data_IF_761927185133
#
_entry.id   IF_761927185133
#
_cell.length_a   1.000
_cell.length_b   1.000
_cell.length_c   1.000
_cell.angle_alpha   90.00
_cell.angle_beta   90.00
_cell.angle_gamma   90.00
#
_symmetry.space_group_name_H-M   'P 1'
#
loop_
_entity.id
_entity.type
_entity.pdbx_description
1 polymer ?
#
# COMPACT_ATOMS: atom_id res chain seq x y z
N UNK A 1 2.52 -16.42 56.25
CA UNK A 1 2.84 -15.33 55.41
C UNK A 1 2.66 -15.77 53.61
N UNK A 2 2.22 -14.94 52.89
CA UNK A 2 1.25 -15.06 52.01
C UNK A 2 1.20 -15.81 50.71
N UNK A 3 0.10 -15.96 50.21
CA UNK A 3 0.09 -16.85 48.98
C UNK A 3 0.72 -16.10 47.97
N UNK A 4 0.84 -16.23 46.56
CA UNK A 4 0.13 -15.89 45.47
C UNK A 4 0.42 -16.78 44.01
N UNK A 5 -0.37 -17.58 43.42
CA UNK A 5 -0.70 -18.27 42.10
C UNK A 5 -0.60 -17.51 41.18
N UNK A 6 -0.22 -17.19 40.17
CA UNK A 6 -0.98 -17.61 38.28
C UNK A 6 -0.31 -17.05 37.17
N UNK A 7 0.10 -18.33 36.55
CA UNK A 7 -0.01 -18.03 34.72
C UNK A 7 -0.35 -16.37 33.84
N UNK A 8 0.58 -17.34 32.89
CA UNK A 8 0.00 -16.95 31.35
C UNK A 8 1.26 -15.54 30.65
N UNK A 9 1.77 -16.48 30.03
CA UNK A 9 2.09 -15.57 28.23
C UNK A 9 1.35 -13.52 28.16
N UNK A 10 3.04 -13.22 27.64
CA UNK A 10 2.96 -12.43 26.85
C UNK A 10 3.50 -12.97 25.95
N UNK A 11 2.49 -13.84 24.64
CA UNK A 11 2.32 -13.75 23.62
C UNK A 11 3.23 -12.25 22.57
N UNK A 12 4.18 -12.41 22.27
CA UNK A 12 5.33 -11.67 21.02
C UNK A 12 3.67 -10.75 20.48
N UNK A 13 4.04 -10.17 20.50
CA UNK A 13 2.96 -9.11 20.19
C UNK A 13 3.40 -8.88 18.31
N UNK A 14 2.55 -10.11 17.77
CA UNK A 14 2.72 -9.91 16.30
C UNK A 14 2.34 -8.20 15.65
N UNK A 15 2.88 -7.98 15.83
CA UNK A 15 2.79 -6.45 14.42
C UNK A 15 1.13 -6.42 14.02
N UNK A 16 0.34 -6.25 14.53
CA UNK A 16 -0.96 -6.38 13.92
C UNK A 16 -1.07 -5.27 12.94
N UNK A 17 -0.96 -5.46 11.72
CA UNK A 17 -1.29 -4.49 10.72
C UNK A 17 -3.34 -4.39 10.83
N UNK A 18 -3.29 -3.92 11.76
CA UNK A 18 -5.19 -3.67 12.07
C UNK A 18 -5.17 -2.44 11.11
N UNK A 19 -5.87 -2.98 9.68
CA UNK A 19 -6.05 -2.23 8.70
C UNK A 19 -7.30 -0.78 9.08
N UNK A 20 -7.23 -0.58 10.00
CA UNK A 20 -8.28 0.05 10.49
C UNK A 20 -9.03 1.74 9.51
N UNK A 21 -7.73 2.08 8.55
CA UNK A 21 -7.95 3.02 7.58
C UNK A 21 -9.65 2.88 6.37
N UNK A 22 -10.10 4.17 6.20
CA UNK A 22 -11.16 3.96 5.86
C UNK A 22 -11.08 3.44 4.15
N UNK A 23 -9.79 4.00 3.55
CA UNK A 23 -9.08 3.83 2.36
C UNK A 23 -8.03 2.22 2.19
N UNK A 24 -8.56 1.86 1.09
CA UNK A 24 -7.60 0.32 0.58
C UNK A 24 -7.70 0.05 -0.79
N UNK A 25 -6.59 -0.52 -0.84
CA UNK A 25 -6.29 -0.52 -2.19
C UNK A 25 -7.36 -2.36 -2.99
N UNK A 26 -8.46 -1.95 -3.79
CA UNK A 26 -9.19 -3.30 -3.83
C UNK A 26 -8.17 -4.16 -5.67
N UNK A 27 -7.38 -5.06 -5.08
CA UNK A 27 -6.96 -5.62 -5.79
C UNK A 27 -7.76 -6.74 -6.58
N UNK A 28 -9.40 -7.03 -6.08
CA UNK A 28 -10.29 -7.97 -6.80
C UNK A 28 -10.35 -7.74 -8.53
N UNK A 29 -10.34 -7.00 -9.02
CA UNK A 29 -10.51 -6.27 -10.15
C UNK A 29 -9.02 -6.84 -10.96
N UNK A 30 -7.90 -6.44 -10.36
CA UNK A 30 -6.46 -6.78 -10.51
C UNK A 30 -6.65 -8.48 -10.81
N UNK A 31 -6.87 -8.94 -9.90
CA UNK A 31 -7.26 -10.39 -9.85
C UNK A 31 -7.91 -11.19 -11.12
N UNK A 32 -8.83 -10.13 -11.29
CA UNK A 32 -10.02 -10.59 -12.41
C UNK A 32 -9.41 -10.59 -13.91
N UNK A 33 -9.03 -9.10 -14.15
CA UNK A 33 -8.17 -9.29 -15.08
C UNK A 33 -7.41 -10.35 -15.94
N UNK A 34 -6.54 -10.97 -15.26
CA UNK A 34 -5.47 -11.89 -15.64
C UNK A 34 -4.26 -11.30 -15.80
N UNK A 35 -4.34 -9.57 -15.84
CA UNK A 35 -2.87 -9.10 -15.71
C UNK A 35 -2.29 -9.81 -15.02
N UNK A 36 -0.83 -9.63 -15.24
CA UNK A 36 -0.10 -10.16 -13.94
C UNK A 36 -0.08 -11.34 -12.54
N UNK A 37 -1.20 -12.20 -13.38
CA UNK A 37 -2.01 -13.35 -12.51
C UNK A 37 -0.35 -14.30 -12.14
N UNK A 38 0.42 -14.48 -12.89
CA UNK A 38 1.34 -15.47 -12.35
C UNK A 38 2.43 -14.73 -11.58
N UNK A 39 2.51 -13.25 -11.49
CA UNK A 39 3.39 -12.67 -10.81
C UNK A 39 2.35 -12.63 -9.43
N UNK A 40 1.08 -12.19 -9.44
CA UNK A 40 0.05 -12.07 -8.05
C UNK A 40 0.61 -13.37 -7.54
N UNK A 41 0.08 -14.88 -7.81
CA UNK A 41 0.17 -15.65 -7.07
C UNK A 41 1.93 -16.33 -6.52
N UNK A 42 2.57 -15.48 -7.31
CA UNK A 42 3.59 -15.78 -6.72
C UNK A 42 4.21 -14.94 -5.56
N UNK A 43 3.61 -13.77 -5.26
CA UNK A 43 3.80 -13.02 -4.64
C UNK A 43 3.18 -12.65 -3.84
N UNK A 44 2.16 -13.06 -3.75
CA UNK A 44 0.63 -12.93 -2.49
C UNK A 44 0.87 -13.59 -1.35
N UNK A 45 1.15 -12.44 -0.09
CA UNK A 45 1.04 -13.04 1.18
C UNK A 45 0.14 -13.94 1.48
N UNK A 46 -0.17 -15.07 2.63
CA UNK A 46 -1.00 -15.44 2.98
C UNK A 46 -1.25 -15.03 4.74
N UNK A 47 -2.42 -14.50 4.75
CA UNK A 47 -3.10 -14.13 5.94
C UNK A 47 -3.79 -15.01 6.70
N UNK A 48 -2.83 -16.16 7.16
CA UNK A 48 -3.44 -17.55 8.33
C UNK A 48 -4.35 -17.05 9.28
N UNK A 49 -4.78 -15.86 10.03
CA UNK A 49 -5.55 -15.61 10.81
C UNK A 49 -6.86 -15.04 9.82
N UNK A 50 -6.62 -14.27 8.68
CA UNK A 50 -8.29 -14.18 7.93
C UNK A 50 -8.43 -15.73 7.03
N UNK A 51 -7.94 -16.57 6.76
CA UNK A 51 -7.75 -17.23 5.94
C UNK A 51 -7.82 -16.62 3.99
N UNK A 52 -7.12 -15.69 4.37
CA UNK A 52 -7.03 -15.14 2.31
C UNK A 52 -5.83 -14.91 2.50
N UNK A 53 -5.25 -14.78 0.53
CA UNK A 53 -4.28 -14.68 0.15
C UNK A 53 -4.47 -12.88 0.26
N UNK A 54 -3.31 -11.92 -0.14
CA UNK A 54 -3.33 -10.69 0.12
C UNK A 54 -2.09 -10.26 -0.07
N UNK A 55 -1.94 -9.01 -1.20
CA UNK A 55 -0.90 -8.30 -1.77
C UNK A 55 -0.61 -7.28 -0.71
N UNK A 56 0.45 -6.63 0.07
CA UNK A 56 0.77 -5.46 0.65
C UNK A 56 1.04 -4.44 -0.16
N UNK A 57 0.78 -2.86 0.29
CA UNK A 57 1.12 -2.12 -0.38
C UNK A 57 2.40 -1.67 -1.70
N UNK A 58 3.74 -2.43 -1.02
CA UNK A 58 4.48 -2.43 -1.64
C UNK A 58 4.46 -3.21 -3.00
N UNK A 59 3.92 -4.60 -3.15
CA UNK A 59 3.44 -5.79 -4.17
C UNK A 59 2.77 -4.83 -4.79
N UNK A 60 1.52 -4.12 -4.58
CA UNK A 60 0.62 -3.72 -5.30
C UNK A 60 1.45 -2.13 -6.01
N UNK A 61 1.76 -1.36 -5.30
CA UNK A 61 2.84 -0.18 -5.97
C UNK A 61 3.46 -1.01 -7.15
N UNK A 62 4.40 -1.59 -6.65
CA UNK A 62 5.25 -2.80 -7.98
C UNK A 62 4.45 -3.13 -9.12
N UNK A 63 3.44 -4.08 -8.56
CA UNK A 63 2.50 -4.47 -10.07
C UNK A 63 1.93 -3.50 -10.84
N UNK A 64 1.45 -2.35 -10.30
CA UNK A 64 0.74 -1.38 -11.87
C UNK A 64 1.95 -0.56 -11.87
N UNK A 65 2.93 -0.06 -11.02
CA UNK A 65 4.47 0.54 -11.90
C UNK A 65 4.69 -0.85 -13.11
N UNK A 66 4.25 -1.92 -12.78
CA UNK A 66 4.90 -3.25 -14.02
C UNK A 66 3.69 -3.50 -14.87
N UNK A 67 2.52 -2.92 -14.71
CA UNK A 67 1.41 -2.74 -15.33
C UNK A 67 1.41 -1.52 -16.25
N UNK A 68 1.57 -0.35 -15.46
CA UNK A 68 1.39 0.80 -16.41
C UNK A 68 2.26 1.11 -16.97
N UNK A 69 3.40 1.49 -16.81
CA UNK A 69 5.19 2.02 -17.15
C UNK A 69 5.41 0.83 -18.03
N UNK A 70 5.63 -0.28 -17.57
CA UNK A 70 6.41 -1.15 -18.24
C UNK A 70 5.49 -1.85 -19.66
N UNK A 71 4.65 -2.14 -19.12
CA UNK A 71 3.97 -2.80 -20.16
C UNK A 71 2.50 -1.56 -20.60
N UNK A 72 2.85 -0.31 -20.83
CA UNK A 72 1.89 0.67 -21.29
C UNK A 72 0.49 0.56 -21.26
N UNK A 73 -0.51 -0.47 -20.07
CA UNK A 73 -1.34 -0.55 -19.77
C UNK A 73 -2.12 0.44 -19.23
N UNK A 74 -2.37 1.91 -19.47
CA UNK A 74 -2.55 2.74 -18.99
C UNK A 74 -4.30 2.94 -18.16
N UNK A 75 -4.85 2.35 -19.31
CA UNK A 75 -6.40 2.14 -18.94
C UNK A 75 -7.21 1.22 -17.75
N UNK A 76 -5.94 0.51 -17.15
CA UNK A 76 -5.83 -0.46 -15.78
C UNK A 76 -6.13 0.77 -14.72
N UNK A 77 -5.68 1.87 -14.62
CA UNK A 77 -6.18 3.08 -13.72
C UNK A 77 -7.76 3.62 -13.81
N UNK A 78 -8.63 2.75 -14.58
CA UNK A 78 -10.03 2.68 -14.42
C UNK A 78 -10.70 1.98 -13.59
N UNK A 79 -10.02 1.24 -13.19
CA UNK A 79 -10.09 0.10 -11.77
C UNK A 79 -10.22 0.19 -10.74
N UNK A 80 -9.48 1.86 -10.60
CA UNK A 80 -9.55 2.25 -8.95
C UNK A 80 -10.34 3.54 -9.14
N UNK A 81 -10.93 3.62 -8.12
CA UNK A 81 -11.29 4.41 -7.59
C UNK A 81 -10.96 5.86 -7.03
N UNK A 82 -11.25 7.41 -7.23
CA UNK A 82 -10.27 8.61 -6.89
C UNK A 82 -9.36 8.50 -5.58
N UNK A 83 -10.13 7.85 -4.81
CA UNK A 83 -9.24 7.72 -3.46
C UNK A 83 -8.03 6.53 -3.06
N UNK A 84 -8.69 5.02 -4.13
CA UNK A 84 -7.53 4.76 -4.45
C UNK A 84 -6.21 4.71 -5.33
N UNK A 85 -6.68 5.25 -6.62
CA UNK A 85 -5.29 6.82 -7.37
C UNK A 85 -4.54 7.90 -6.19
N UNK A 86 -5.22 8.74 -5.32
CA UNK A 86 -4.71 9.02 -4.51
C UNK A 86 -3.80 7.67 -3.29
N UNK A 87 -4.30 7.29 -2.91
CA UNK A 87 -3.32 6.11 -2.31
C UNK A 87 -2.09 5.70 -2.86
N UNK A 88 -2.14 5.24 -4.04
CA UNK A 88 -0.87 4.88 -4.47
C UNK A 88 -0.33 5.90 -5.14
N UNK A 89 -0.78 6.94 -5.42
CA UNK A 89 0.57 8.06 -5.47
C UNK A 89 1.22 8.53 -4.03
N UNK A 90 0.18 8.60 -3.45
CA UNK A 90 1.12 8.70 -1.87
C UNK A 90 1.69 7.23 -1.25
N UNK A 91 1.74 6.23 -1.53
CA UNK A 91 2.30 5.10 -1.02
C UNK A 91 3.63 5.66 -2.09
N UNK A 92 4.18 6.21 -3.13
CA UNK A 92 5.19 6.37 -3.60
C UNK A 92 6.04 7.17 -2.51
N UNK A 93 5.30 8.46 -2.51
CA UNK A 93 6.05 9.61 -1.36
C UNK A 93 6.43 8.86 0.07
N UNK A 94 5.66 8.18 0.38
CA UNK A 94 5.78 7.59 1.76
C UNK A 94 6.08 6.67 2.15
N UNK A 95 7.00 5.57 0.70
CA UNK A 95 7.79 4.74 0.44
C UNK A 95 9.19 5.59 0.60
N UNK A 96 9.71 6.87 -0.04
CA UNK A 96 10.23 7.60 -0.05
C UNK A 96 11.23 8.68 1.37
N UNK A 97 9.98 8.38 2.40
CA UNK A 97 9.74 8.89 3.42
C UNK A 97 9.52 10.25 3.63
N UNK A 98 8.21 10.66 2.66
CA UNK A 98 7.68 11.94 2.81
C UNK A 98 6.83 12.21 4.32
N UNK A 99 6.81 12.37 4.73
CA UNK A 99 6.42 12.72 6.38
C UNK A 99 4.94 13.35 6.25
N UNK A 100 3.63 12.60 6.74
CA UNK A 100 2.41 12.87 6.48
C UNK A 100 1.72 13.25 8.05
N UNK A 101 1.58 14.33 8.06
CA UNK A 101 1.27 15.01 9.77
C UNK A 101 -0.19 15.33 10.57
N UNK A 102 -1.02 15.09 9.19
CA UNK A 102 -2.59 14.79 9.54
C UNK A 102 -3.28 14.27 8.50
N UNK A 103 -4.60 13.70 8.78
CA UNK A 103 -5.62 13.26 7.65
C UNK A 103 -5.41 12.23 7.33
N UNK A 104 -6.29 11.29 6.81
CA UNK A 104 -6.27 9.93 6.19
C UNK A 104 -4.76 9.40 5.87
N UNK A 105 -3.89 9.96 5.28
CA UNK A 105 -2.37 9.23 4.89
C UNK A 105 -1.49 8.90 5.91
N UNK A 106 -1.73 10.14 7.03
CA UNK A 106 -0.99 10.23 8.32
C UNK A 106 -1.45 8.87 8.92
N UNK A 107 -2.77 8.38 9.16
CA UNK A 107 -3.64 7.37 9.95
C UNK A 107 -3.56 6.00 9.37
N UNK A 108 -3.23 6.05 8.00
CA UNK A 108 -2.64 5.06 6.80
C UNK A 108 -1.52 4.38 7.02
N UNK A 109 -0.51 5.92 7.00
CA UNK A 109 0.97 5.15 6.94
C UNK A 109 1.70 4.92 8.40
N UNK A 110 1.39 5.53 9.44
CA UNK A 110 1.83 5.57 10.76
C UNK A 110 1.37 3.68 11.05
N UNK A 111 0.77 3.07 10.59
CA UNK A 111 0.60 1.96 11.13
C UNK A 111 1.14 0.80 10.53
N UNK A 112 1.84 1.19 9.26
CA UNK A 112 2.83 0.52 8.32
C UNK A 112 4.01 0.20 8.67
N UNK A 113 4.59 -1.40 8.92
CA UNK A 113 5.74 -1.46 9.08
C UNK A 113 7.08 -1.15 8.06
N UNK A 114 6.84 -0.82 7.15
CA UNK A 114 7.51 -0.12 5.93
C UNK A 114 7.62 1.61 6.01
N UNK A 115 7.19 2.18 6.57
CA UNK A 115 6.72 3.21 6.41
C UNK A 115 7.75 4.07 6.98
N UNK A 116 8.68 4.85 6.82
CA UNK A 116 10.11 5.13 7.74
C UNK A 116 10.32 6.75 7.28
N UNK A 117 9.32 7.28 7.94
CA UNK A 117 9.01 8.91 7.72
C UNK A 117 10.42 9.58 8.04
N UNK A 118 11.49 11.00 7.20
CA UNK A 118 12.26 11.42 7.49
C UNK A 118 12.18 12.67 6.28
N UNK A 119 11.08 12.88 5.72
CA UNK A 119 11.40 13.83 4.98
C UNK A 119 10.14 15.03 4.95
N UNK A 120 10.32 16.63 5.81
CA UNK A 120 8.97 17.22 5.08
C UNK A 120 8.80 17.76 4.55
N UNK A 121 9.44 18.11 3.77
CA UNK A 121 9.32 18.92 2.58
C UNK A 121 9.35 18.23 1.24
N UNK A 122 8.11 18.00 0.61
CA UNK A 122 7.45 16.78 -0.72
C UNK A 122 8.49 17.18 -1.70
N UNK A 123 9.17 18.51 -1.69
CA UNK A 123 10.57 19.22 -2.88
C UNK A 123 11.59 18.04 -2.63
N UNK A 124 12.10 17.76 -1.43
CA UNK A 124 12.95 17.52 -0.88
C UNK A 124 12.89 15.62 -1.29
N UNK A 125 11.87 15.09 -2.10
CA UNK A 125 11.84 13.71 -2.23
C UNK A 125 12.16 13.21 -3.99
N UNK A 126 13.13 12.59 -3.46
CA UNK A 126 14.02 12.07 -4.92
C UNK A 126 13.10 10.80 -5.76
N UNK A 127 12.77 11.14 -6.31
CA UNK A 127 11.63 10.03 -7.79
C UNK A 127 12.58 9.89 -8.74
N UNK A 128 12.38 8.67 -9.04
CA UNK A 128 13.47 8.23 -9.98
C UNK A 128 11.85 8.70 -11.50
N UNK A 129 12.86 8.14 -12.54
CA UNK A 129 12.09 8.83 -13.57
C UNK A 129 10.58 7.83 -13.76
N UNK A 130 10.35 6.22 -13.74
CA UNK A 130 9.53 5.56 -13.64
C UNK A 130 8.78 6.35 -12.83
N UNK A 131 8.87 6.55 -11.56
CA UNK A 131 8.01 7.16 -10.51
C UNK A 131 7.03 8.03 -10.91
N UNK A 132 7.82 9.11 -11.05
CA UNK A 132 7.20 10.72 -11.79
C UNK A 132 6.58 10.24 -12.74
N UNK A 133 6.56 9.52 -14.20
CA UNK A 133 5.91 8.94 -15.08
C UNK A 133 4.40 7.95 -14.65
N UNK A 134 4.78 7.12 -13.60
CA UNK A 134 4.10 6.73 -12.58
C UNK A 134 2.23 7.89 -12.05
N UNK A 135 3.18 8.76 -11.03
CA UNK A 135 2.19 9.54 -11.04
C UNK A 135 1.39 10.35 -11.61
N UNK A 136 2.33 11.04 -13.05
CA UNK A 136 1.33 11.93 -14.06
C UNK A 136 0.68 10.77 -14.24
N UNK A 137 0.61 9.67 -14.69
CA UNK A 137 -0.35 8.80 -14.65
C UNK A 137 -1.49 8.79 -13.76
N UNK A 138 -1.05 8.71 -12.69
CA UNK A 138 -2.32 8.15 -11.56
C UNK A 138 -2.97 9.23 -11.50
N UNK A 139 -2.82 10.79 -11.42
CA UNK A 139 -2.65 12.31 -11.51
C UNK A 139 -3.72 12.53 -12.58
N UNK A 140 -3.59 11.87 -13.93
CA UNK A 140 -3.98 12.10 -15.04
C UNK A 140 -5.46 11.64 -14.63
N UNK A 141 -5.94 10.38 -13.78
CA UNK A 141 -7.41 9.56 -14.02
C UNK A 141 -7.88 9.53 -12.46
N UNK A 142 -6.70 10.15 -11.48
CA UNK A 142 -7.72 11.37 -10.79
C UNK A 142 -8.32 12.33 -10.73
N UNK A 143 -8.26 13.43 -11.71
CA UNK A 143 -8.23 14.57 -12.42
C UNK A 143 -10.04 14.37 -12.65
N UNK A 144 -10.08 13.06 -13.80
CA UNK A 144 -11.25 13.05 -14.35
C UNK A 144 -12.43 11.81 -14.11
N UNK A 145 -12.40 11.22 -12.34
CA UNK A 145 -12.43 10.49 -11.48
C UNK A 145 -13.65 11.75 -10.56
#
# INVERSE_FOLDING_TARGET
MQNISTSNSEKGTAFIEKDISEIRINTDELVKSRIGEKWIKQNMMYDNKNDRYYLNDLQVLKLIEDIVIQNNKYEFLDAFSKDELGLLRNIIFARKGYIYKRGKYKEYFSNKSWYNPSIENENDIKLTVKEKELIEKIQKYENIK
#
